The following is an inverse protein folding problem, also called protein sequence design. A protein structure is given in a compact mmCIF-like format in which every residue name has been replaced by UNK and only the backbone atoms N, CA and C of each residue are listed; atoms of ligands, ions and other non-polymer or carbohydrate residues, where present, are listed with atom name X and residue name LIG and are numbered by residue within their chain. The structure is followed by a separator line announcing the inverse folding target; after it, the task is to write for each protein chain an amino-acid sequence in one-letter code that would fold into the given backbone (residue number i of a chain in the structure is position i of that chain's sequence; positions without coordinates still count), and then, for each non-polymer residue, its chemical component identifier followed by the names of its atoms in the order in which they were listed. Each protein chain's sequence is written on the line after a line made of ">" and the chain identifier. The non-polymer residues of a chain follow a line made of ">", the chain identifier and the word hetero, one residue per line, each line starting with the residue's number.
data_IF_712286809411
#
_entry.id   IF_712286809411
#
_cell.length_a   1.000
_cell.length_b   1.000
_cell.length_c   1.000
_cell.angle_alpha   90.00
_cell.angle_beta   90.00
_cell.angle_gamma   90.00
#
_symmetry.space_group_name_H-M   'P 1'
#
loop_
_entity.id
_entity.type
_entity.pdbx_description
1 polymer ?
#
# COMPACT_ATOMS: atom_id res chain seq x y z
N UNK A 1 64.78 54.18 20.53
CA UNK A 1 65.64 54.03 21.98
C UNK A 1 64.65 54.75 22.71
N UNK A 2 63.40 54.62 22.59
CA UNK A 2 62.02 54.76 23.98
C UNK A 2 61.38 54.17 24.45
N UNK A 3 61.57 52.74 23.75
CA UNK A 3 61.37 51.53 24.70
C UNK A 3 62.01 51.04 25.78
N UNK A 4 63.04 51.39 25.74
CA UNK A 4 64.18 50.68 26.61
C UNK A 4 64.18 51.42 27.69
N UNK A 5 64.31 52.60 27.71
CA UNK A 5 63.73 53.84 28.87
C UNK A 5 62.55 53.78 29.58
N UNK A 6 61.55 53.11 29.09
CA UNK A 6 60.48 52.50 29.55
C UNK A 6 60.28 51.61 30.24
N UNK A 7 60.61 50.50 29.53
CA UNK A 7 61.15 48.88 30.43
C UNK A 7 61.78 49.28 31.73
N UNK A 8 63.32 49.96 31.26
CA UNK A 8 63.52 50.32 32.78
C UNK A 8 63.29 50.94 33.77
N UNK A 9 62.00 51.98 33.15
CA UNK A 9 61.30 52.55 34.41
C UNK A 9 60.31 51.51 34.93
N UNK A 10 59.92 50.77 34.28
CA UNK A 10 58.83 50.00 34.82
C UNK A 10 59.59 48.47 36.03
N UNK A 11 61.04 48.25 35.49
CA UNK A 11 61.53 47.68 36.35
C UNK A 11 61.80 48.07 37.58
N UNK A 12 61.69 49.65 37.52
CA UNK A 12 62.07 49.70 39.38
C UNK A 12 61.03 49.99 39.81
N UNK A 13 60.46 49.98 41.21
CA UNK A 13 59.18 49.58 41.92
C UNK A 13 59.30 50.94 42.16
N UNK A 14 57.91 51.16 41.73
CA UNK A 14 57.24 52.76 42.12
C UNK A 14 56.88 52.55 43.27
N UNK A 15 57.28 53.60 44.11
CA UNK A 15 56.12 53.51 45.36
C UNK A 15 55.11 54.23 45.40
N UNK A 16 53.81 53.67 45.67
CA UNK A 16 52.95 53.95 45.54
C UNK A 16 52.12 54.11 47.51
N UNK A 17 51.38 54.98 47.60
CA UNK A 17 51.11 55.57 48.68
C UNK A 17 50.44 54.79 49.25
N UNK A 18 50.03 54.61 50.46
CA UNK A 18 48.89 53.18 51.11
C UNK A 18 47.67 53.81 50.62
N UNK A 19 46.96 55.06 50.19
CA UNK A 19 45.66 55.06 49.78
C UNK A 19 45.44 54.58 48.69
N UNK A 20 46.61 55.13 47.77
CA UNK A 20 46.86 54.67 46.33
C UNK A 20 46.95 53.28 46.45
N UNK A 21 47.62 52.00 47.13
CA UNK A 21 47.56 50.92 47.08
C UNK A 21 45.99 49.96 47.29
N UNK A 22 45.56 50.65 48.60
CA UNK A 22 44.18 50.42 49.05
C UNK A 22 43.28 50.78 47.46
N UNK A 23 43.05 51.85 46.84
CA UNK A 23 42.48 51.71 45.75
C UNK A 23 42.97 51.40 44.58
N UNK A 24 43.92 50.36 44.31
CA UNK A 24 44.09 50.12 42.93
C UNK A 24 43.79 48.13 43.71
N UNK A 25 44.09 48.06 44.99
CA UNK A 25 43.67 46.55 45.54
C UNK A 25 42.46 46.47 45.54
N UNK A 26 41.19 47.44 45.97
CA UNK A 26 39.63 47.81 45.67
C UNK A 26 39.22 47.37 44.45
N UNK A 27 40.16 47.99 43.17
CA UNK A 27 39.49 48.45 41.86
C UNK A 27 39.57 46.76 41.43
N UNK A 28 41.02 46.24 41.63
CA UNK A 28 41.45 44.90 41.42
C UNK A 28 40.51 43.80 41.28
N UNK A 29 39.91 43.92 42.76
CA UNK A 29 38.68 43.22 43.71
C UNK A 29 37.45 43.47 42.75
N UNK A 30 37.03 44.86 42.41
CA UNK A 30 35.91 45.25 41.59
C UNK A 30 36.05 44.17 40.02
N UNK A 31 36.67 44.37 39.75
CA UNK A 31 37.12 44.05 38.09
C UNK A 31 36.79 42.65 38.34
N UNK A 32 37.90 41.49 39.61
CA UNK A 32 37.30 39.88 39.71
C UNK A 32 36.03 39.90 40.01
N UNK A 33 35.28 40.74 40.96
CA UNK A 33 34.01 40.37 41.21
C UNK A 33 33.27 40.56 39.42
N UNK A 34 33.27 41.58 38.71
CA UNK A 34 32.02 41.92 37.27
C UNK A 34 32.91 40.43 36.46
N UNK A 35 34.23 40.16 36.21
CA UNK A 35 34.29 39.27 35.50
C UNK A 35 33.51 37.71 36.10
N UNK A 36 33.69 37.60 37.89
CA UNK A 36 32.52 36.18 37.87
C UNK A 36 31.24 36.60 37.54
N UNK A 37 30.81 37.60 37.52
CA UNK A 37 29.47 38.08 37.40
C UNK A 37 29.33 37.93 35.60
N UNK A 38 29.58 38.12 34.77
CA UNK A 38 29.86 38.24 33.46
C UNK A 38 30.28 36.55 32.75
N UNK A 39 30.60 35.62 33.59
CA UNK A 39 31.15 34.67 33.46
C UNK A 39 29.97 34.11 33.97
N UNK A 40 29.07 34.34 35.33
CA UNK A 40 27.86 33.46 35.40
C UNK A 40 26.72 33.80 34.83
N UNK A 41 26.38 35.39 34.15
CA UNK A 41 25.52 35.76 33.23
C UNK A 41 25.73 35.17 31.65
N UNK A 42 27.06 34.91 31.41
CA UNK A 42 26.89 34.03 30.23
C UNK A 42 26.73 32.88 30.06
N UNK A 43 26.93 31.50 31.29
CA UNK A 43 26.20 30.81 31.41
C UNK A 43 24.90 30.17 31.81
N UNK A 44 24.11 31.32 32.16
CA UNK A 44 22.70 31.71 32.43
C UNK A 44 22.28 31.82 30.70
N UNK A 45 23.07 32.93 29.98
CA UNK A 45 22.34 32.82 28.88
C UNK A 45 22.63 31.20 28.15
N UNK A 46 23.45 30.51 27.75
CA UNK A 46 23.63 29.32 27.58
C UNK A 46 23.14 28.61 27.81
N UNK A 47 22.36 28.54 29.30
CA UNK A 47 21.56 27.41 29.47
C UNK A 47 19.77 27.91 28.85
N UNK A 48 20.19 29.14 28.90
CA UNK A 48 18.67 29.65 28.74
C UNK A 48 18.37 29.34 27.11
N UNK A 49 19.30 29.44 26.17
CA UNK A 49 19.40 29.20 24.46
C UNK A 49 18.79 27.09 24.38
N UNK A 50 19.90 26.90 25.29
CA UNK A 50 19.84 25.29 25.70
C UNK A 50 18.18 24.94 25.39
N UNK A 51 17.68 25.80 26.71
CA UNK A 51 16.44 24.90 27.41
C UNK A 51 15.34 25.87 26.02
N UNK A 52 15.48 26.84 25.64
CA UNK A 52 14.65 26.96 24.05
C UNK A 52 14.63 26.61 23.08
N UNK A 53 15.94 25.91 22.97
CA UNK A 53 16.19 24.83 21.69
C UNK A 53 15.20 23.53 21.79
N UNK A 54 15.91 23.00 23.32
CA UNK A 54 14.78 21.77 23.60
C UNK A 54 13.37 22.22 23.46
N UNK A 55 13.10 22.79 23.97
CA UNK A 55 11.51 23.30 24.12
C UNK A 55 11.00 23.50 22.77
N UNK A 56 12.08 24.24 21.70
CA UNK A 56 11.41 24.18 20.09
C UNK A 56 11.51 22.99 19.67
N UNK A 57 12.09 21.86 20.16
CA UNK A 57 11.55 20.42 19.21
C UNK A 57 10.25 19.92 20.30
N UNK A 58 10.35 20.25 21.00
CA UNK A 58 9.13 19.08 21.92
C UNK A 58 7.43 20.37 21.85
N UNK A 59 7.65 21.36 21.52
CA UNK A 59 5.97 22.39 21.34
C UNK A 59 5.76 21.75 19.88
N UNK A 60 6.67 21.78 18.70
CA UNK A 60 5.81 21.69 17.95
C UNK A 60 4.93 20.13 17.58
N UNK A 61 5.61 19.28 18.56
CA UNK A 61 4.36 18.00 18.14
C UNK A 61 2.80 17.97 19.50
N UNK A 62 2.56 19.26 20.19
CA UNK A 62 1.28 19.05 20.68
C UNK A 62 0.30 20.00 20.28
N UNK A 63 0.32 20.38 19.44
CA UNK A 63 -0.87 21.95 19.32
C UNK A 63 -1.34 20.75 17.67
N UNK A 64 -1.83 20.08 17.40
CA UNK A 64 -1.84 20.05 16.01
C UNK A 64 -2.58 18.25 16.14
N UNK A 65 -2.91 17.88 17.24
CA UNK A 65 -3.20 16.33 17.36
C UNK A 65 -4.58 15.68 17.30
N UNK A 66 -5.41 16.24 17.49
CA UNK A 66 -7.03 15.53 17.61
C UNK A 66 -7.65 16.07 16.01
N UNK A 67 -7.33 16.87 15.07
CA UNK A 67 -7.92 16.97 14.17
C UNK A 67 -7.33 16.15 12.69
N UNK A 68 -6.26 15.46 12.69
CA UNK A 68 -5.45 15.15 11.55
C UNK A 68 -5.17 14.13 12.05
N UNK A 69 -6.03 13.20 12.73
CA UNK A 69 -5.68 11.31 13.19
C UNK A 69 -6.48 10.53 11.93
N UNK A 70 -7.09 11.07 11.27
CA UNK A 70 -7.63 10.06 10.27
C UNK A 70 -7.08 10.18 8.73
N UNK A 71 -6.66 11.43 8.33
CA UNK A 71 -5.83 11.75 7.20
C UNK A 71 -4.37 11.23 6.92
N UNK A 72 -3.56 10.98 8.51
CA UNK A 72 -2.45 10.90 8.37
C UNK A 72 -1.51 9.17 7.64
N UNK A 73 -2.81 8.59 8.09
CA UNK A 73 -2.59 7.08 8.31
C UNK A 73 -2.51 6.76 6.67
N UNK A 74 -3.34 7.32 5.74
CA UNK A 74 -2.75 6.77 4.15
C UNK A 74 -1.84 7.54 3.20
N UNK A 75 -1.33 9.06 3.98
CA UNK A 75 0.09 9.60 3.57
C UNK A 75 1.32 9.03 3.70
N UNK A 76 1.15 8.33 4.75
CA UNK A 76 2.55 7.34 5.96
C UNK A 76 2.69 6.02 4.94
N UNK A 77 1.30 5.86 4.69
CA UNK A 77 1.68 3.97 3.83
C UNK A 77 2.75 4.89 2.46
N UNK A 78 1.67 5.76 1.53
CA UNK A 78 1.97 6.03 0.17
C UNK A 78 3.73 6.90 0.45
N UNK A 79 4.37 7.29 1.73
CA UNK A 79 5.48 7.79 1.65
C UNK A 79 6.62 6.55 1.98
N UNK A 80 5.72 5.38 2.77
CA UNK A 80 6.67 4.52 3.03
C UNK A 80 6.93 3.72 1.67
N UNK A 81 6.01 3.18 0.99
CA UNK A 81 6.38 2.22 -0.50
C UNK A 81 7.15 3.16 -1.00
N UNK A 82 7.05 4.73 -1.47
CA UNK A 82 7.72 5.18 -2.29
C UNK A 82 9.74 5.53 -1.88
N UNK A 83 9.91 5.13 -0.73
CA UNK A 83 11.31 5.53 0.31
C UNK A 83 11.74 4.15 -0.09
N UNK A 84 10.78 2.71 -0.30
CA UNK A 84 11.43 1.18 -0.28
C UNK A 84 11.32 1.15 -1.84
N UNK A 85 10.98 1.70 -3.01
CA UNK A 85 11.38 1.62 -4.25
C UNK A 85 12.40 2.78 -4.96
N UNK A 86 12.45 4.09 -3.90
CA UNK A 86 13.60 4.31 -4.13
C UNK A 86 15.11 4.28 -3.79
N UNK A 87 14.74 3.51 -2.36
CA UNK A 87 16.13 2.90 -1.90
C UNK A 87 16.33 1.38 -2.61
N UNK A 88 15.70 1.04 -3.71
CA UNK A 88 15.56 -0.06 -4.59
C UNK A 88 16.16 0.09 -5.54
N UNK A 89 16.20 1.44 -5.92
CA UNK A 89 16.76 2.33 -7.29
C UNK A 89 18.39 2.73 -6.99
N UNK A 90 18.44 2.96 -5.67
CA UNK A 90 19.70 3.46 -5.39
C UNK A 90 20.46 2.35 -5.44
N UNK A 91 20.28 1.18 -4.46
CA UNK A 91 20.87 -0.46 -4.22
C UNK A 91 20.82 -0.95 -6.17
N UNK A 92 20.02 -0.81 -6.94
CA UNK A 92 20.14 -0.98 -8.51
C UNK A 92 21.63 -0.63 -9.19
N UNK A 93 21.14 1.01 -8.94
CA UNK A 93 22.81 1.97 -9.90
C UNK A 93 23.86 1.92 -9.04
N UNK A 94 23.98 1.13 -7.38
CA UNK A 94 25.17 1.33 -7.11
C UNK A 94 25.27 -0.11 -7.58
N UNK A 95 24.64 -1.26 -7.65
CA UNK A 95 25.78 -2.47 -7.71
C UNK A 95 26.01 -2.40 -9.55
N UNK A 96 25.38 -1.70 -10.43
CA UNK A 96 25.70 -1.53 -12.18
C UNK A 96 27.22 -0.63 -11.81
N UNK A 97 27.49 0.16 -10.82
CA UNK A 97 28.54 1.27 -11.26
C UNK A 97 29.65 0.89 -10.11
N UNK A 98 29.27 0.46 -8.70
CA UNK A 98 30.17 0.59 -7.85
C UNK A 98 31.15 -1.05 -7.96
N UNK A 99 30.55 -1.56 -8.79
CA UNK A 99 31.42 -2.71 -9.48
C UNK A 99 31.58 -3.78 -7.93
N UNK A 100 30.00 -4.05 -7.81
CA UNK A 100 30.06 -4.88 -6.55
C UNK A 100 29.89 -6.62 -7.09
N UNK A 101 30.48 -7.29 -6.88
CA UNK A 101 30.14 -8.57 -7.16
C UNK A 101 28.74 -9.15 -6.77
N UNK A 102 28.16 -9.25 -7.77
CA UNK A 102 26.70 -9.86 -8.06
C UNK A 102 26.44 -11.20 -7.06
N UNK A 103 25.98 -11.57 -6.02
CA UNK A 103 25.68 -12.53 -5.82
C UNK A 103 25.13 -13.19 -6.34
N UNK A 104 25.60 -14.69 -7.32
CA UNK A 104 24.66 -15.49 -7.86
C UNK A 104 23.43 -15.77 -6.63
N UNK A 105 22.22 -16.02 -7.68
CA UNK A 105 20.77 -16.47 -6.81
C UNK A 105 21.07 -17.98 -6.05
N UNK A 106 20.76 -18.23 -5.04
CA UNK A 106 20.83 -19.55 -4.42
C UNK A 106 20.15 -20.51 -5.04
N UNK A 107 20.17 -21.03 -5.73
CA UNK A 107 19.58 -21.86 -6.71
C UNK A 107 18.97 -22.56 -5.43
N UNK A 108 17.44 -22.89 -5.52
CA UNK A 108 16.31 -23.69 -4.66
C UNK A 108 17.16 -25.11 -4.75
N UNK A 109 17.94 -25.21 -4.08
CA UNK A 109 18.52 -26.73 -3.60
C UNK A 109 17.78 -27.71 -3.05
N UNK A 110 16.33 -28.69 -3.72
CA UNK A 110 15.57 -29.17 -3.21
C UNK A 110 16.70 -30.11 -2.00
N UNK A 111 15.81 -30.43 -1.27
CA UNK A 111 16.01 -31.74 -0.45
C UNK A 111 15.40 -32.28 -0.99
N UNK A 112 16.37 -33.62 -1.78
CA UNK A 112 15.62 -34.88 -2.47
C UNK A 112 14.87 -35.70 -2.62
N UNK A 113 13.95 -35.26 -1.26
CA UNK A 113 12.49 -35.96 -1.10
C UNK A 113 10.97 -35.18 -1.39
N UNK A 114 10.96 -33.76 -1.74
CA UNK A 114 9.77 -33.25 -1.71
C UNK A 114 9.90 -32.33 -3.23
N UNK A 115 9.39 -32.93 -3.99
CA UNK A 115 8.94 -32.10 -5.09
C UNK A 115 7.74 -31.03 -4.46
N UNK A 116 8.51 -29.68 -4.86
CA UNK A 116 7.49 -28.89 -4.98
C UNK A 116 7.22 -28.04 -6.03
N UNK A 117 5.66 -28.29 -6.83
CA UNK A 117 5.15 -28.15 -7.98
C UNK A 117 4.75 -26.45 -7.62
N UNK A 118 4.75 -25.21 -6.69
CA UNK A 118 4.43 -24.32 -6.77
C UNK A 118 5.57 -23.63 -7.38
N UNK A 119 5.69 -22.05 -7.57
CA UNK A 119 7.06 -21.13 -7.46
C UNK A 119 7.12 -20.66 -6.61
N UNK A 120 8.30 -19.92 -6.16
CA UNK A 120 8.70 -19.46 -5.22
C UNK A 120 8.78 -18.07 -4.96
N UNK A 121 7.91 -17.31 -4.25
CA UNK A 121 7.56 -15.77 -4.69
C UNK A 121 8.76 -15.46 -4.68
N UNK A 122 10.20 -15.33 -4.51
CA UNK A 122 11.85 -14.98 -4.22
C UNK A 122 12.59 -15.40 -6.14
N UNK A 123 11.13 -16.11 -6.79
CA UNK A 123 11.38 -16.21 -8.19
C UNK A 123 10.76 -15.43 -9.48
N UNK A 124 9.91 -14.42 -8.60
CA UNK A 124 9.32 -13.35 -9.42
C UNK A 124 9.89 -12.38 -9.48
N UNK A 125 9.93 -11.49 -11.20
CA UNK A 125 10.73 -10.85 -11.95
C UNK A 125 10.01 -9.39 -12.21
N UNK A 126 9.01 -9.61 -12.00
CA UNK A 126 7.59 -8.35 -12.38
C UNK A 126 7.52 -7.71 -11.47
N UNK A 127 8.37 -7.25 -10.32
CA UNK A 127 8.33 -6.46 -9.26
C UNK A 127 9.43 -5.65 -9.73
N UNK A 128 8.80 -4.07 -10.05
CA UNK A 128 9.94 -3.34 -10.43
C UNK A 128 9.60 -2.16 -8.81
N UNK A 129 10.90 -1.36 -9.15
CA UNK A 129 10.95 0.17 -8.44
C UNK A 129 10.39 1.24 -9.16
N UNK A 130 10.42 1.19 -10.74
CA UNK A 130 10.30 2.10 -11.22
C UNK A 130 8.46 2.51 -11.38
N UNK A 131 8.14 3.05 -11.01
CA UNK A 131 6.27 3.38 -11.40
C UNK A 131 5.94 3.68 -13.12
N UNK A 132 6.77 3.33 -13.69
CA UNK A 132 6.20 3.49 -15.03
C UNK A 132 6.59 1.80 -15.46
N UNK A 133 7.04 0.73 -14.89
CA UNK A 133 7.30 -0.23 -15.08
C UNK A 133 6.67 -1.26 -14.22
N UNK A 134 6.12 -0.74 -13.31
CA UNK A 134 4.77 -0.94 -12.18
C UNK A 134 3.10 -0.89 -12.77
N UNK A 135 3.46 0.18 -13.28
CA UNK A 135 1.90 0.38 -13.65
C UNK A 135 2.33 0.82 -15.81
N UNK A 136 2.59 -0.19 -15.92
CA UNK A 136 2.52 -0.32 -17.59
C UNK A 136 1.06 -0.30 -18.14
N UNK A 137 1.15 0.79 -19.49
CA UNK A 137 0.13 1.30 -19.66
C UNK A 137 0.02 0.31 -20.55
N UNK A 138 -1.37 -0.28 -20.40
CA UNK A 138 -1.40 -1.56 -21.65
C UNK A 138 -1.90 -1.11 -22.99
N UNK A 139 -1.52 -2.09 -23.69
CA UNK A 139 -1.80 -1.38 -25.35
C UNK A 139 -2.98 -1.37 -25.65
N UNK A 140 -3.98 -0.18 -25.87
CA UNK A 140 -4.82 0.38 -26.59
C UNK A 140 -5.01 -0.04 -27.45
N UNK A 141 -5.35 -1.43 -28.29
CA UNK A 141 -5.62 -1.49 -29.75
C UNK A 141 -6.76 -0.86 -30.66
N UNK A 142 -6.94 0.58 -30.35
CA UNK A 142 -8.10 1.53 -30.49
C UNK A 142 -9.25 0.80 -30.47
N UNK A 143 -9.79 0.08 -29.79
CA UNK A 143 -10.82 -1.06 -29.03
C UNK A 143 -11.21 -1.62 -30.48
N UNK A 144 -10.01 -2.61 -31.05
CA UNK A 144 -10.44 -3.27 -32.21
C UNK A 144 -9.93 -4.87 -32.23
N UNK A 145 -8.81 -4.93 -31.67
CA UNK A 145 -8.03 -5.85 -31.11
C UNK A 145 -8.50 -6.16 -29.37
N UNK A 146 -8.77 -7.30 -28.83
CA UNK A 146 -9.19 -7.51 -27.57
C UNK A 146 -8.02 -8.63 -27.05
N UNK A 147 -7.82 -8.34 -25.55
CA UNK A 147 -6.85 -9.48 -25.32
C UNK A 147 -7.35 -10.95 -25.35
N UNK A 148 -6.86 -11.99 -25.48
CA UNK A 148 -7.26 -13.01 -25.73
C UNK A 148 -7.68 -13.78 -24.57
N UNK A 149 -8.46 -14.69 -24.06
CA UNK A 149 -9.01 -15.18 -22.79
C UNK A 149 -9.28 -14.46 -21.76
N UNK A 150 -9.40 -13.14 -21.86
CA UNK A 150 -9.41 -12.51 -20.82
C UNK A 150 -11.61 -11.75 -21.42
N UNK A 151 -12.76 -11.61 -20.29
CA UNK A 151 -13.74 -11.70 -20.79
C UNK A 151 -14.06 -10.08 -21.57
N UNK A 152 -15.01 -10.23 -22.58
CA UNK A 152 -15.11 -9.27 -23.83
C UNK A 152 -16.04 -7.86 -22.76
N UNK A 153 -16.54 -8.22 -21.78
CA UNK A 153 -17.10 -7.50 -21.08
C UNK A 153 -16.20 -6.41 -20.27
N UNK A 154 -15.42 -7.27 -19.37
CA UNK A 154 -14.48 -6.95 -18.48
C UNK A 154 -13.87 -5.71 -19.07
N UNK A 155 -12.78 -6.47 -20.25
CA UNK A 155 -11.90 -5.35 -21.00
C UNK A 155 -12.40 -4.31 -21.54
N UNK A 156 -13.74 -4.50 -22.02
CA UNK A 156 -14.81 -3.05 -22.31
C UNK A 156 -15.09 -1.94 -21.08
N UNK A 157 -15.11 -2.41 -19.82
CA UNK A 157 -15.14 -1.35 -18.73
C UNK A 157 -13.82 -0.48 -18.62
N UNK A 158 -12.51 -1.10 -19.02
CA UNK A 158 -11.09 -0.76 -19.09
C UNK A 158 -11.20 0.59 -20.73
N UNK A 159 -11.95 0.16 -21.33
CA UNK A 159 -11.57 0.44 -22.67
C UNK A 159 -12.23 2.05 -23.10
N UNK A 160 -10.98 2.62 -22.45
CA UNK A 160 -11.49 3.89 -22.93
C UNK A 160 -11.71 5.01 -23.87
N UNK A 161 -11.88 4.12 -24.92
CA UNK A 161 -11.78 4.41 -26.35
C UNK A 161 -13.14 3.91 -26.96
N UNK A 162 -13.60 2.62 -26.20
CA UNK A 162 -14.91 2.25 -26.19
C UNK A 162 -16.55 3.47 -26.28
N UNK A 163 -15.83 4.13 -25.37
CA UNK A 163 -17.22 5.39 -25.18
C UNK A 163 -17.55 6.44 -26.56
N UNK A 164 -16.15 6.55 -27.27
CA UNK A 164 -15.86 6.63 -28.50
C UNK A 164 -16.48 6.69 -29.66
N UNK A 165 -16.34 5.35 -29.99
CA UNK A 165 -16.87 4.53 -30.98
C UNK A 165 -18.44 3.89 -30.69
N UNK A 166 -18.83 4.60 -29.45
CA UNK A 166 -20.66 4.11 -29.48
C UNK A 166 -20.88 4.62 -30.60
N UNK A 167 -21.40 3.90 -31.51
CA UNK A 167 -21.54 4.63 -32.69
C UNK A 167 -21.73 2.75 -33.46
N UNK A 168 -21.44 1.92 -32.96
CA UNK A 168 -21.11 0.89 -33.99
C UNK A 168 -22.40 -0.34 -32.71
N UNK A 169 -23.46 -0.12 -33.55
CA UNK A 169 -24.61 -0.35 -33.25
C UNK A 169 -23.43 -2.44 -32.98
N UNK A 170 -24.16 -3.53 -32.54
CA UNK A 170 -23.69 -4.24 -31.90
C UNK A 170 -24.77 -5.67 -31.97
N UNK A 171 -23.88 -6.35 -33.05
CA UNK A 171 -25.32 -7.24 -33.94
C UNK A 171 -25.58 -8.03 -32.63
N UNK A 172 -27.10 -7.89 -31.98
CA UNK A 172 -27.46 -8.75 -30.75
C UNK A 172 -28.19 -10.05 -31.14
N UNK A 173 -27.79 -10.39 -32.55
CA UNK A 173 -29.04 -11.56 -32.80
C UNK A 173 -28.32 -12.92 -32.57
N UNK A 174 -27.38 -13.03 -32.39
CA UNK A 174 -26.80 -14.36 -31.75
C UNK A 174 -26.58 -14.95 -30.27
N UNK A 175 -26.41 -13.91 -29.30
CA UNK A 175 -26.31 -14.54 -28.24
C UNK A 175 -27.77 -15.68 -27.70
N UNK A 176 -27.06 -17.17 -27.39
CA UNK A 176 -27.55 -18.15 -26.91
C UNK A 176 -28.29 -17.49 -25.60
N UNK A 177 -29.59 -18.30 -25.34
CA UNK A 177 -29.91 -17.34 -24.09
C UNK A 177 -29.15 -18.18 -23.09
N UNK A 178 -28.39 -17.24 -22.37
CA UNK A 178 -27.49 -17.77 -20.99
C UNK A 178 -28.76 -17.50 -19.90
N UNK A 179 -30.17 -17.65 -19.94
CA UNK A 179 -30.67 -17.68 -18.83
C UNK A 179 -30.69 -19.04 -17.77
N UNK A 180 -30.44 -18.62 -16.47
CA UNK A 180 -30.21 -19.86 -15.68
C UNK A 180 -31.83 -20.24 -16.18
N UNK A 181 -31.95 -21.66 -16.40
CA UNK A 181 -33.34 -22.89 -16.09
C UNK A 181 -33.90 -22.76 -15.00
N UNK A 182 -34.06 -21.75 -13.96
CA UNK A 182 -34.71 -21.34 -13.18
C UNK A 182 -35.34 -20.01 -13.46
N UNK A 183 -35.17 -19.48 -14.29
CA UNK A 183 -35.60 -17.80 -14.97
C UNK A 183 -36.62 -18.31 -16.41
N UNK A 184 -36.44 -19.44 -16.67
CA UNK A 184 -37.11 -20.18 -18.17
C UNK A 184 -38.36 -21.00 -17.57
N UNK A 185 -39.02 -20.95 -18.91
CA UNK A 185 -40.73 -21.58 -18.77
C UNK A 185 -40.40 -23.13 -19.11
N UNK A 186 -41.10 -24.04 -18.98
CA UNK A 186 -40.82 -25.36 -19.39
C UNK A 186 -41.00 -25.69 -20.84
N UNK A 187 -41.75 -24.73 -21.32
CA UNK A 187 -41.59 -24.93 -23.07
C UNK A 187 -40.12 -24.25 -23.79
N UNK A 188 -39.89 -23.53 -22.98
CA UNK A 188 -38.03 -22.96 -23.36
C UNK A 188 -37.32 -23.48 -22.89
N UNK A 189 -37.35 -24.65 -22.24
CA UNK A 189 -36.48 -25.61 -21.79
C UNK A 189 -35.27 -26.49 -22.79
N UNK A 190 -34.57 -26.11 -23.25
CA UNK A 190 -33.64 -27.11 -24.09
C UNK A 190 -32.65 -28.06 -23.23
N UNK A 191 -32.48 -29.37 -24.46
CA UNK A 191 -31.54 -30.25 -23.95
C UNK A 191 -30.21 -29.41 -23.17
N UNK A 192 -29.61 -28.80 -23.03
CA UNK A 192 -28.54 -27.76 -22.34
C UNK A 192 -28.92 -27.70 -21.26
N UNK A 193 -30.41 -26.85 -21.42
CA UNK A 193 -30.75 -26.47 -19.75
C UNK A 193 -31.00 -27.76 -18.40
N UNK A 194 -31.62 -28.98 -19.67
CA UNK A 194 -32.27 -29.98 -18.93
C UNK A 194 -30.78 -30.55 -18.34
N UNK A 195 -29.53 -31.03 -18.79
CA UNK A 195 -28.32 -30.74 -18.42
C UNK A 195 -27.83 -30.63 -17.55
N UNK A 196 -27.62 -29.08 -17.79
CA UNK A 196 -27.44 -28.23 -16.73
C UNK A 196 -28.41 -28.72 -15.51
N UNK A 197 -29.66 -28.60 -15.58
CA UNK A 197 -30.63 -29.10 -14.35
C UNK A 197 -30.06 -29.88 -13.35
N UNK A 198 -30.01 -31.47 -14.29
CA UNK A 198 -29.51 -32.62 -13.74
C UNK A 198 -27.63 -32.30 -13.03
N UNK A 199 -27.06 -31.52 -13.16
CA UNK A 199 -25.64 -31.06 -12.56
C UNK A 199 -25.72 -30.31 -11.42
N UNK A 200 -26.82 -29.66 -11.08
CA UNK A 200 -27.16 -28.47 -10.51
C UNK A 200 -27.71 -29.81 -9.06
N UNK A 201 -28.40 -30.55 -9.25
CA UNK A 201 -28.96 -31.94 -8.57
C UNK A 201 -28.35 -33.11 -8.05
N UNK A 202 -27.15 -32.95 -9.02
CA UNK A 202 -26.27 -34.32 -8.75
C UNK A 202 -27.06 -35.81 -9.42
N UNK A 203 -28.12 -35.26 -10.25
CA UNK A 203 -28.62 -36.29 -10.98
C UNK A 203 -28.04 -36.97 -12.32
N UNK A 204 -27.37 -38.00 -11.99
CA UNK A 204 -26.52 -38.98 -13.22
C UNK A 204 -27.70 -40.17 -13.50
N UNK A 205 -28.07 -39.96 -14.83
CA UNK A 205 -29.11 -41.13 -14.97
C UNK A 205 -28.30 -42.29 -16.57
N UNK A 206 -28.57 -43.44 -16.01
CA UNK A 206 -27.89 -44.27 -16.99
C UNK A 206 -29.10 -45.33 -17.84
N UNK A 207 -28.88 -45.52 -19.53
CA UNK A 207 -30.23 -45.39 -19.91
C UNK A 207 -30.21 -44.60 -21.24
N UNK A 208 -30.67 -45.13 -22.00
CA UNK A 208 -31.37 -44.59 -23.56
C UNK A 208 -32.81 -44.13 -23.45
N UNK A 209 -33.14 -42.53 -23.71
CA UNK A 209 -34.50 -41.82 -23.62
C UNK A 209 -35.06 -42.38 -22.79
N UNK A 210 -34.60 -41.39 -21.21
CA UNK A 210 -34.78 -41.06 -19.99
C UNK A 210 -35.39 -39.89 -19.73
N UNK A 211 -36.75 -39.67 -19.48
CA UNK A 211 -37.36 -38.51 -19.42
C UNK A 211 -36.98 -37.63 -18.59
N UNK A 212 -37.66 -36.16 -19.19
CA UNK A 212 -36.89 -35.12 -18.16
C UNK A 212 -37.39 -35.15 -16.86
N UNK A 213 -36.57 -34.75 -16.01
CA UNK A 213 -37.05 -34.66 -14.42
C UNK A 213 -38.06 -33.14 -14.15
N UNK A 214 -38.95 -33.55 -13.30
CA UNK A 214 -39.95 -32.33 -12.60
C UNK A 214 -38.95 -31.30 -12.26
N UNK A 215 -39.25 -30.07 -12.52
CA UNK A 215 -38.54 -29.09 -11.82
C UNK A 215 -39.47 -28.29 -10.50
N UNK A 216 -40.94 -28.67 -11.15
CA UNK A 216 -41.79 -27.45 -9.70
C UNK A 216 -42.86 -29.00 -9.86
N UNK A 217 -43.82 -29.13 -8.65
CA UNK A 217 -45.16 -29.94 -8.63
C UNK A 217 -46.09 -29.46 -9.36
N UNK A 218 -45.64 -28.41 -9.65
CA UNK A 218 -47.02 -27.77 -10.60
C UNK A 218 -47.05 -28.64 -11.91
N UNK A 219 -45.79 -28.55 -12.34
CA UNK A 219 -45.08 -29.37 -13.71
C UNK A 219 -45.52 -30.23 -14.16
N UNK A 220 -45.85 -31.53 -13.17
CA UNK A 220 -45.20 -32.80 -13.09
C UNK A 220 -47.22 -33.32 -13.54
N UNK A 221 -48.06 -32.64 -14.09
CA UNK A 221 -49.01 -33.13 -14.91
C UNK A 221 -49.92 -34.08 -14.07
N UNK A 222 -49.46 -34.11 -11.97
CA UNK A 222 -50.79 -34.78 -11.39
C UNK A 222 -51.84 -33.84 -11.29
N UNK A 223 -53.04 -34.94 -10.79
CA UNK A 223 -54.11 -34.74 -10.52
C UNK A 223 -54.17 -33.86 -9.41
N UNK A 224 -55.29 -32.64 -9.39
CA UNK A 224 -54.97 -31.63 -8.30
C UNK A 224 -55.49 -32.36 -6.99
N UNK A 225 -56.12 -33.08 -6.61
CA UNK A 225 -56.06 -33.67 -5.67
C UNK A 225 -54.79 -34.19 -4.91
N UNK A 226 -54.03 -34.61 -5.61
CA UNK A 226 -52.91 -35.16 -5.20
C UNK A 226 -51.66 -34.09 -5.07
N UNK A 227 -51.84 -32.99 -5.36
CA UNK A 227 -51.20 -31.42 -5.48
C UNK A 227 -51.55 -31.05 -3.86
N UNK A 228 -52.63 -31.29 -3.80
CA UNK A 228 -53.50 -30.43 -2.27
C UNK A 228 -52.83 -31.32 -1.09
N UNK A 229 -52.95 -32.41 -1.79
CA UNK A 229 -51.85 -33.95 -0.30
C UNK A 229 -50.39 -33.15 -0.29
N UNK A 230 -49.71 -33.30 -1.42
CA UNK A 230 -48.61 -32.45 -1.32
C UNK A 230 -48.36 -31.54 -0.67
N UNK A 231 -49.12 -30.95 -0.55
CA UNK A 231 -49.30 -29.12 -0.41
C UNK A 231 -49.39 -29.11 2.02
N UNK A 232 -50.19 -30.15 1.64
CA UNK A 232 -50.60 -30.44 3.06
C UNK A 232 -50.09 -31.04 3.93
N UNK A 233 -48.68 -32.11 2.82
CA UNK A 233 -47.69 -32.70 3.51
C UNK A 233 -46.51 -32.43 3.70
N UNK A 234 -46.58 -31.07 3.11
CA UNK A 234 -45.72 -29.20 3.12
C UNK A 234 -44.13 -29.58 2.20
N UNK A 235 -44.36 -30.77 1.04
CA UNK A 235 -43.20 -30.86 0.35
C UNK A 235 -43.49 -29.86 -0.63
N UNK A 236 -42.33 -28.94 -0.61
CA UNK A 236 -42.35 -27.16 -1.23
C UNK A 236 -41.46 -27.66 -2.26
N UNK A 237 -40.47 -28.38 -1.99
CA UNK A 237 -39.60 -28.53 -3.38
C UNK A 237 -39.57 -29.89 -3.47
N UNK A 238 -39.02 -30.51 -4.84
CA UNK A 238 -38.84 -31.97 -4.92
C UNK A 238 -37.28 -32.38 -4.87
N UNK A 239 -37.59 -32.66 -3.59
CA UNK A 239 -35.85 -33.58 -3.29
C UNK A 239 -35.50 -35.16 -4.06
N UNK A 240 -34.94 -34.65 -4.98
CA UNK A 240 -34.97 -35.76 -5.97
C UNK A 240 -33.35 -36.59 -4.91
N UNK A 241 -33.19 -37.52 -4.35
CA UNK A 241 -32.46 -38.52 -3.58
C UNK A 241 -31.99 -39.24 -4.42
#
# INVERSE_FOLDING_TARGET
>A
MKNKKEQEATAKPKFLTKQEREATTLQRRQEEVEAVRQHNEEMLKKHDTFSKEAQRTVVKDDQGRDRYRHEKVDHRDRSSSSRADEEREEAAVKERYLGVVKKERKDHRLNDRKFVFDWDENEDTAVDYNPVYKEKHPIQSFGRSRTVDIDTDKQEEEDLVAPLLSYREKDENNRYDERHWSEKNLEEMTERDWRIFKEDYDITTKGGNVPHPIRSWNEAGLQKDILDVIKTCGYKVILIF
#
